data_IF_652525185224
#
_entry.id   IF_652525185224
#
_cell.length_a   1.000
_cell.length_b   1.000
_cell.length_c   1.000
_cell.angle_alpha   90.00
_cell.angle_beta   90.00
_cell.angle_gamma   90.00
#
_symmetry.space_group_name_H-M   'P 1'
#
loop_
_entity.id
_entity.type
_entity.pdbx_description
1 polymer ?
#
# COMPACT_ATOMS: atom_id res chain seq x y z
N UNK A 1 -6.11 18.12 -16.30
CA UNK A 1 -6.87 18.99 -15.32
C UNK A 1 -7.65 19.88 -16.36
N UNK A 2 -8.84 19.13 -16.64
CA UNK A 2 -10.06 20.30 -17.60
C UNK A 2 -10.07 21.38 -17.01
N UNK A 3 -10.16 22.43 -17.88
CA UNK A 3 -10.80 23.87 -17.82
C UNK A 3 -11.35 24.44 -16.76
N UNK A 4 -12.52 23.61 -17.02
CA UNK A 4 -13.74 24.11 -16.15
C UNK A 4 -13.58 23.84 -14.82
N UNK A 5 -12.70 22.22 -14.36
CA UNK A 5 -12.03 22.10 -13.28
C UNK A 5 -11.34 23.33 -12.14
N UNK A 6 -10.15 23.58 -13.19
CA UNK A 6 -9.26 24.91 -12.89
C UNK A 6 -10.33 26.38 -12.64
N UNK A 7 -11.57 26.82 -12.97
CA UNK A 7 -12.19 27.53 -12.96
C UNK A 7 -12.99 27.59 -11.61
N UNK A 8 -13.72 26.72 -11.56
CA UNK A 8 -13.91 26.05 -10.33
C UNK A 8 -13.43 26.18 -8.92
N UNK A 9 -12.03 25.28 -9.08
CA UNK A 9 -11.15 25.82 -7.80
C UNK A 9 -10.37 27.17 -7.77
N UNK A 10 -10.59 27.85 -8.64
CA UNK A 10 -9.94 29.65 -8.18
C UNK A 10 -11.01 29.74 -7.82
N UNK A 11 -12.50 30.13 -8.43
CA UNK A 11 -13.58 30.81 -7.97
C UNK A 11 -13.72 30.23 -6.28
N UNK A 12 -13.47 28.69 -6.18
CA UNK A 12 -13.76 28.45 -4.58
C UNK A 12 -12.49 28.77 -3.66
N UNK A 13 -11.47 28.85 -4.22
CA UNK A 13 -10.36 29.50 -3.35
C UNK A 13 -10.17 31.04 -3.23
N UNK A 14 -10.90 31.53 -4.26
CA UNK A 14 -10.55 33.34 -4.14
C UNK A 14 -11.70 33.36 -2.81
N UNK A 15 -12.84 33.15 -3.07
CA UNK A 15 -13.97 32.91 -2.06
C UNK A 15 -13.54 32.80 -0.81
N UNK A 16 -13.10 32.09 -0.90
CA UNK A 16 -12.27 31.46 0.58
C UNK A 16 -11.13 32.31 1.00
N UNK A 17 -10.48 33.24 0.33
CA UNK A 17 -9.17 33.94 0.68
C UNK A 17 -10.06 35.29 1.15
N UNK A 18 -10.71 35.96 0.28
CA UNK A 18 -12.10 37.12 0.68
C UNK A 18 -12.66 37.30 1.57
N UNK A 19 -12.94 36.10 2.17
CA UNK A 19 -14.05 35.76 3.59
C UNK A 19 -13.41 35.61 4.74
N UNK A 20 -12.39 35.30 4.82
CA UNK A 20 -11.44 34.93 5.86
C UNK A 20 -10.36 35.69 6.46
N UNK A 21 -10.37 35.55 6.90
CA UNK A 21 -9.30 36.35 8.26
C UNK A 21 -8.37 35.24 8.85
N UNK A 22 -6.92 36.11 8.85
CA UNK A 22 -6.27 34.82 9.80
C UNK A 22 -6.41 34.47 11.08
N UNK A 23 -7.49 35.09 11.20
CA UNK A 23 -8.13 34.73 12.97
C UNK A 23 -9.04 33.55 12.47
N UNK A 24 -9.78 33.51 11.73
CA UNK A 24 -10.38 32.35 11.35
C UNK A 24 -9.80 31.11 10.44
N UNK A 25 -8.87 30.99 9.65
CA UNK A 25 -7.80 30.59 9.15
C UNK A 25 -6.98 29.64 10.44
N UNK A 26 -6.20 30.45 11.43
CA UNK A 26 -5.96 29.95 12.27
C UNK A 26 -6.74 29.43 13.63
N UNK A 27 -7.96 29.39 13.41
CA UNK A 27 -8.80 28.37 14.50
C UNK A 27 -9.51 27.18 13.61
N UNK A 28 -9.76 27.24 12.39
CA UNK A 28 -9.61 26.29 11.53
C UNK A 28 -8.91 25.49 11.40
N UNK A 29 -7.62 25.95 10.95
CA UNK A 29 -6.15 24.55 11.26
C UNK A 29 -5.98 24.26 12.64
N UNK A 30 -6.33 24.67 13.86
CA UNK A 30 -6.16 24.28 14.95
C UNK A 30 -7.63 22.78 15.36
N UNK A 31 -8.60 23.55 14.45
CA UNK A 31 -9.65 22.32 15.20
C UNK A 31 -9.40 20.81 13.99
N UNK A 32 -9.10 21.38 13.17
CA UNK A 32 -8.44 19.67 12.00
C UNK A 32 -7.76 19.51 12.66
N UNK A 33 -6.41 20.14 13.17
CA UNK A 33 -5.19 19.81 13.81
C UNK A 33 -5.85 18.90 14.90
N UNK A 34 -6.18 19.06 15.88
CA UNK A 34 -6.96 18.54 17.13
C UNK A 34 -8.13 17.17 16.75
N UNK A 35 -8.86 17.21 15.34
CA UNK A 35 -9.84 16.23 14.66
C UNK A 35 -8.44 15.73 14.25
N UNK A 36 -7.35 15.56 13.60
CA UNK A 36 -6.61 14.58 13.07
C UNK A 36 -5.81 14.05 14.08
N UNK A 37 -5.66 14.67 15.64
CA UNK A 37 -4.90 14.07 16.26
C UNK A 37 -5.52 13.87 17.65
N UNK A 38 -7.03 13.68 17.51
CA UNK A 38 -8.02 13.45 18.22
C UNK A 38 -7.86 11.64 18.71
N UNK A 39 -7.51 10.85 17.49
CA UNK A 39 -7.13 9.38 18.16
C UNK A 39 -5.63 9.04 18.11
N UNK A 40 -5.03 9.60 17.98
CA UNK A 40 -3.83 9.59 18.19
C UNK A 40 -3.21 8.86 19.86
N UNK A 41 -3.75 9.39 20.55
CA UNK A 41 -3.98 9.06 21.96
C UNK A 41 -4.27 7.11 21.98
N UNK A 42 -5.66 6.66 21.29
CA UNK A 42 -5.81 5.87 21.17
C UNK A 42 -4.92 4.62 20.32
N UNK A 43 -4.45 5.14 19.49
CA UNK A 43 -3.46 4.65 18.59
C UNK A 43 -2.41 4.02 19.41
N UNK A 44 -1.42 2.72 19.50
CA UNK A 44 -0.54 1.92 19.56
C UNK A 44 0.55 2.58 19.05
N UNK A 45 1.79 3.44 19.52
CA UNK A 45 3.06 3.35 18.90
C UNK A 45 4.14 2.42 18.74
N UNK A 46 4.48 2.23 17.66
CA UNK A 46 5.73 0.65 17.55
C UNK A 46 7.14 1.60 16.85
N UNK A 47 7.99 1.23 17.64
CA UNK A 47 9.17 1.24 16.91
C UNK A 47 9.92 0.48 15.78
N UNK A 48 9.82 1.00 14.65
CA UNK A 48 10.74 -0.22 13.70
C UNK A 48 11.68 0.46 13.27
N UNK A 49 12.73 -0.94 12.77
CA UNK A 49 14.06 -0.39 12.60
C UNK A 49 15.04 -0.17 13.44
N UNK A 50 16.51 -0.38 13.37
CA UNK A 50 17.30 0.01 14.10
C UNK A 50 18.34 1.27 13.70
N UNK A 51 19.11 1.80 14.08
CA UNK A 51 19.76 3.44 13.86
C UNK A 51 19.65 4.35 13.43
N UNK A 52 20.00 4.82 12.44
CA UNK A 52 19.04 5.75 11.63
C UNK A 52 18.25 5.28 11.09
N UNK A 53 17.59 4.25 10.69
CA UNK A 53 16.67 3.86 10.00
C UNK A 53 15.39 3.51 11.07
N UNK A 54 15.03 3.61 12.23
CA UNK A 54 14.77 3.82 13.34
C UNK A 54 13.41 4.45 12.59
N UNK A 55 11.87 4.56 12.88
CA UNK A 55 10.75 4.78 12.83
C UNK A 55 9.49 4.39 13.70
N UNK A 56 9.21 5.64 13.93
CA UNK A 56 7.59 5.38 15.12
C UNK A 56 6.48 5.42 14.03
N UNK A 57 5.74 4.29 14.53
CA UNK A 57 4.56 4.47 13.51
C UNK A 57 3.18 4.28 14.71
N UNK A 58 2.11 5.07 14.74
CA UNK A 58 0.86 4.86 14.73
C UNK A 58 0.14 4.06 14.38
N UNK A 59 -0.53 3.02 14.74
CA UNK A 59 -1.40 1.74 14.17
C UNK A 59 -2.71 1.78 15.34
N UNK A 60 -3.44 0.67 15.19
CA UNK A 60 -4.82 0.64 15.26
C UNK A 60 -4.07 -0.16 16.78
N UNK A 61 -5.25 0.30 17.88
CA UNK A 61 -4.96 -0.85 19.16
C UNK A 61 -5.54 -2.36 18.51
N UNK A 62 -6.04 -2.83 17.54
CA UNK A 62 -6.33 -3.98 17.27
C UNK A 62 -5.25 -4.81 16.08
N UNK A 63 -4.75 -3.91 15.41
CA UNK A 63 -3.26 -4.27 15.06
C UNK A 63 -2.56 -5.19 15.43
N UNK A 64 -2.16 -6.53 14.87
CA UNK A 64 -1.68 -7.71 15.34
C UNK A 64 -0.42 -8.16 14.61
N UNK A 65 1.08 -7.24 14.90
CA UNK A 65 2.49 -8.05 14.35
C UNK A 65 2.16 -9.25 13.79
N UNK A 66 2.38 -9.74 12.65
CA UNK A 66 2.77 -10.41 11.91
C UNK A 66 3.48 -11.66 12.82
N UNK A 67 3.88 -12.83 13.34
CA UNK A 67 3.81 -14.24 14.01
C UNK A 67 4.47 -14.75 13.05
N UNK A 68 5.78 -14.88 12.32
CA UNK A 68 6.61 -15.68 11.61
C UNK A 68 6.46 -17.22 12.15
N UNK A 69 6.74 -17.22 13.78
CA UNK A 69 6.14 -18.76 13.90
C UNK A 69 4.97 -19.12 13.70
N UNK A 70 4.26 -19.03 13.78
CA UNK A 70 2.37 -19.00 13.51
C UNK A 70 2.28 -18.92 12.09
N UNK A 71 2.80 -18.18 11.12
CA UNK A 71 2.86 -18.37 10.04
C UNK A 71 3.55 -19.48 9.41
N UNK A 72 4.73 -19.91 9.50
CA UNK A 72 5.43 -21.30 9.26
C UNK A 72 4.73 -22.43 9.68
N UNK A 73 4.09 -22.36 10.94
CA UNK A 73 3.33 -23.41 11.51
C UNK A 73 1.83 -23.30 11.01
N UNK A 74 1.40 -22.46 10.33
CA UNK A 74 0.07 -22.93 9.12
C UNK A 74 0.41 -22.90 7.93
N UNK A 75 1.72 -22.65 7.10
CA UNK A 75 2.13 -22.79 6.54
C UNK A 75 2.56 -24.27 6.36
N UNK A 76 3.15 -24.81 7.13
CA UNK A 76 3.54 -26.41 7.06
C UNK A 76 1.92 -27.35 7.42
N UNK A 77 1.00 -27.35 8.02
CA UNK A 77 0.11 -27.92 8.02
C UNK A 77 -0.99 -27.64 7.35
N UNK A 78 -1.50 -26.83 6.59
CA UNK A 78 -1.51 -26.53 5.52
C UNK A 78 -1.93 -26.91 4.05
N UNK A 79 -2.74 -27.74 3.65
CA UNK A 79 -2.42 -28.63 1.91
C UNK A 79 -3.19 -27.83 0.92
N UNK A 80 -3.78 -26.53 1.21
CA UNK A 80 -4.42 -25.70 0.10
C UNK A 80 -4.15 -23.91 0.31
N UNK A 81 -3.33 -23.14 0.39
CA UNK A 81 -2.71 -22.33 0.53
C UNK A 81 -3.10 -21.15 -0.57
N UNK A 82 -3.89 -20.04 -0.30
CA UNK A 82 -4.09 -18.85 -1.40
C UNK A 82 -3.13 -17.74 -0.92
N UNK A 83 -2.37 -17.37 -1.47
CA UNK A 83 -1.69 -16.30 -1.75
C UNK A 83 -1.62 -15.03 -2.02
N UNK A 84 -2.24 -14.27 -1.57
CA UNK A 84 -2.52 -12.67 -2.40
C UNK A 84 -1.28 -11.75 -1.91
N UNK A 85 -0.31 -11.26 -3.20
CA UNK A 85 0.20 -10.41 -3.24
C UNK A 85 0.17 -9.20 -3.59
N UNK A 86 -0.15 -7.93 -2.84
CA UNK A 86 0.53 -6.95 -3.75
C UNK A 86 1.46 -6.30 -4.02
N UNK A 87 1.58 -5.80 -5.30
CA UNK A 87 3.08 -5.58 -5.97
C UNK A 87 3.24 -3.53 -5.49
N UNK A 88 2.71 -3.00 -5.28
CA UNK A 88 2.82 -1.65 -5.84
C UNK A 88 3.02 -1.10 -4.15
N UNK A 89 4.04 -0.86 -3.32
CA UNK A 89 4.27 -0.88 -1.88
C UNK A 89 4.47 -1.69 -1.31
N UNK A 90 3.94 -2.97 -1.71
CA UNK A 90 4.44 -4.33 -0.46
C UNK A 90 6.04 -5.34 -1.14
N UNK A 91 5.47 -5.52 -2.21
CA UNK A 91 6.80 -5.68 -2.96
C UNK A 91 7.59 -5.16 -3.80
N UNK A 92 7.50 -3.91 -3.66
CA UNK A 92 7.76 -2.92 -4.81
C UNK A 92 8.03 -1.35 -3.45
N UNK A 93 9.08 -1.57 -2.64
CA UNK A 93 8.95 -0.08 -2.12
C UNK A 93 9.04 0.88 -2.66
N UNK A 94 7.96 1.87 -2.31
CA UNK A 94 6.82 3.06 -2.94
C UNK A 94 8.30 3.95 -3.29
N UNK A 95 9.06 4.39 -2.66
CA UNK A 95 10.07 5.42 -3.24
C UNK A 95 11.32 4.75 -4.41
N UNK A 96 11.33 4.17 -5.09
CA UNK A 96 11.83 3.19 -6.00
C UNK A 96 11.57 4.22 -7.41
N UNK A 97 12.62 4.51 -7.56
CA UNK A 97 12.47 5.24 -9.59
C UNK A 97 12.43 4.36 -10.22
N UNK A 98 12.86 3.04 -10.25
CA UNK A 98 12.48 1.71 -11.06
C UNK A 98 11.73 0.83 -10.26
N UNK A 99 10.42 0.84 -11.08
CA UNK A 99 9.37 -0.09 -10.54
C UNK A 99 9.40 -1.47 -10.64
N UNK A 100 10.70 -1.82 -11.74
CA UNK A 100 10.94 -3.25 -12.20
C UNK A 100 11.54 -4.30 -10.97
N UNK A 101 10.31 -5.48 -10.97
CA UNK A 101 10.68 -6.35 -9.69
C UNK A 101 12.02 -6.76 -9.95
N UNK A 102 12.53 -7.04 -8.54
CA UNK A 102 14.25 -7.73 -8.55
C UNK A 102 14.13 -8.66 -9.26
N UNK A 103 15.21 -9.56 -9.59
CA UNK A 103 15.40 -11.05 -10.05
C UNK A 103 15.04 -11.46 -8.92
N UNK A 104 15.59 -11.32 -7.30
CA UNK A 104 15.39 -12.56 -6.20
C UNK A 104 13.74 -12.88 -5.90
N UNK A 105 13.15 -11.40 -6.09
CA UNK A 105 11.61 -11.30 -5.86
C UNK A 105 11.16 -12.72 -7.32
N UNK A 106 11.52 -12.36 -8.45
CA UNK A 106 11.10 -13.63 -9.11
C UNK A 106 11.18 -14.96 -8.91
N UNK A 107 12.71 -15.27 -8.46
CA UNK A 107 12.66 -16.50 -7.84
C UNK A 107 12.11 -16.70 -6.31
N UNK A 108 11.92 -15.82 -5.83
CA UNK A 108 11.12 -16.58 -4.41
C UNK A 108 9.74 -16.82 -5.29
N UNK A 109 9.02 -15.96 -5.95
CA UNK A 109 7.75 -16.26 -6.68
C UNK A 109 7.46 -17.48 -7.32
N UNK A 110 8.75 -17.77 -8.00
CA UNK A 110 8.44 -19.23 -8.88
C UNK A 110 8.64 -20.19 -7.80
N UNK A 111 9.64 -19.93 -6.14
CA UNK A 111 9.66 -21.07 -5.62
C UNK A 111 8.37 -21.44 -5.05
N UNK A 112 7.26 -20.20 -5.31
CA UNK A 112 5.81 -20.40 -4.31
C UNK A 112 5.39 -21.28 -5.32
N UNK A 113 5.33 -20.51 -6.35
CA UNK A 113 4.38 -20.92 -7.59
C UNK A 113 4.53 -23.03 -7.80
N UNK A 114 5.79 -23.57 -7.40
CA UNK A 114 5.92 -24.51 -8.08
C UNK A 114 5.50 -25.48 -6.59
N UNK A 115 5.16 -24.90 -5.71
CA UNK A 115 4.29 -25.82 -4.63
C UNK A 115 3.03 -26.03 -5.38
N UNK A 116 2.44 -27.13 -5.91
CA UNK A 116 0.95 -27.01 -6.21
C UNK A 116 -0.03 -27.06 -5.33
N UNK A 117 0.33 -27.21 -4.18
CA UNK A 117 -0.76 -26.82 -2.48
C UNK A 117 -0.68 -25.18 -2.47
N UNK A 118 -0.16 -24.85 -3.43
CA UNK A 118 -0.46 -22.32 -3.37
C UNK A 118 -0.77 -22.34 -4.86
N UNK A 119 -1.52 -21.41 -4.30
CA UNK A 119 -2.54 -20.68 -5.57
C UNK A 119 -1.57 -19.60 -5.28
N UNK A 120 -0.97 -18.57 -6.04
CA UNK A 120 -0.27 -17.07 -5.87
C UNK A 120 -1.03 -16.60 -7.04
N UNK A 121 -1.43 -15.01 -6.18
CA UNK A 121 -1.65 -14.40 -7.16
C UNK A 121 -1.11 -13.02 -7.11
N UNK A 122 -1.04 -12.32 -8.02
CA UNK A 122 0.03 -10.56 -7.72
C UNK A 122 -1.60 -9.89 -7.97
N UNK A 123 -1.49 -9.19 -6.97
CA UNK A 123 -2.55 -7.90 -7.06
C UNK A 123 -1.61 -6.45 -7.58
N UNK A 124 -2.01 -5.84 -8.65
CA UNK A 124 -1.21 -4.77 -8.90
C UNK A 124 -2.23 -3.40 -9.09
N UNK A 125 -2.36 -2.46 -9.18
CA UNK A 125 -2.78 -1.19 -10.23
C UNK A 125 -1.92 -0.77 -11.42
N UNK A 126 -1.14 -1.86 -11.55
CA UNK A 126 0.22 -1.43 -13.21
C UNK A 126 -1.58 -2.12 -14.31
N UNK A 127 -1.17 -1.66 -15.50
CA UNK A 127 -1.72 -2.11 -16.43
C UNK A 127 -1.12 -3.76 -16.90
N UNK A 128 -2.23 -4.38 -17.43
CA UNK A 128 -2.10 -5.95 -17.87
C UNK A 128 -0.77 -5.78 -18.74
N UNK A 129 -0.33 -5.35 -19.57
CA UNK A 129 0.68 -5.23 -20.53
C UNK A 129 2.19 -5.65 -19.72
N UNK A 130 2.26 -4.01 -18.66
CA UNK A 130 3.36 -4.11 -17.46
C UNK A 130 3.47 -5.69 -16.64
N UNK A 131 2.33 -5.99 -16.01
CA UNK A 131 2.82 -6.98 -15.82
C UNK A 131 2.94 -7.91 -16.09
N UNK A 132 2.08 -8.62 -17.08
CA UNK A 132 2.74 -9.48 -18.06
C UNK A 132 3.94 -9.53 -18.64
N UNK A 133 4.78 -8.80 -18.99
CA UNK A 133 5.69 -8.15 -19.42
C UNK A 133 6.87 -8.94 -18.20
N UNK A 134 6.51 -7.84 -16.95
CA UNK A 134 7.35 -8.36 -15.86
C UNK A 134 7.49 -9.82 -15.45
N UNK A 135 6.34 -9.96 -15.13
CA UNK A 135 6.11 -11.46 -14.37
C UNK A 135 5.85 -12.76 -15.75
N UNK A 136 6.39 -12.43 -16.85
CA UNK A 136 6.03 -13.03 -17.83
C UNK A 136 7.32 -14.55 -17.36
N UNK A 137 8.60 -14.68 -16.65
CA UNK A 137 9.59 -16.00 -16.33
C UNK A 137 8.35 -16.23 -15.00
N UNK A 138 6.85 -16.17 -14.46
CA UNK A 138 6.60 -16.54 -13.83
C UNK A 138 5.13 -17.39 -14.25
N UNK A 139 5.22 -18.48 -14.84
CA UNK A 139 4.29 -19.21 -15.52
C UNK A 139 2.81 -19.37 -15.17
N UNK A 140 3.01 -19.64 -13.83
CA UNK A 140 2.06 -20.36 -12.83
C UNK A 140 1.75 -19.24 -11.80
N UNK A 141 2.25 -18.08 -11.97
CA UNK A 141 1.39 -16.94 -10.88
C UNK A 141 -0.03 -16.18 -11.96
N UNK A 142 -0.68 -16.54 -10.76
CA UNK A 142 -2.08 -15.66 -11.00
C UNK A 142 -1.27 -14.27 -11.13
N UNK A 143 -2.26 -13.33 -12.10
CA UNK A 143 -2.04 -11.70 -12.22
C UNK A 143 -3.70 -11.06 -12.33
N UNK A 144 -3.62 -10.29 -10.60
CA UNK A 144 -4.70 -9.19 -10.75
C UNK A 144 -4.69 -8.00 -11.64
N UNK A 145 -4.61 -7.33 -12.59
CA UNK A 145 -4.08 -6.17 -13.11
C UNK A 145 -5.28 -5.24 -13.09
N UNK A 146 -4.76 -3.94 -12.73
CA UNK A 146 -5.66 -2.75 -12.54
C UNK A 146 -6.48 -2.75 -11.73
N UNK A 147 -6.16 -2.82 -10.42
CA UNK A 147 -7.04 -3.14 -8.98
C UNK A 147 -7.84 -3.99 -9.29
N UNK A 148 -7.49 -5.08 -9.87
CA UNK A 148 -8.26 -6.28 -9.68
C UNK A 148 -9.22 -6.76 -11.84
N UNK A 149 -9.51 -5.30 -11.95
CA UNK A 149 -10.19 -5.26 -13.13
C UNK A 149 -9.97 -6.76 -13.95
N UNK A 150 -8.41 -6.91 -14.78
CA UNK A 150 -8.14 -8.09 -15.47
C UNK A 150 -7.38 -9.06 -14.44
N UNK A 151 -8.12 -10.17 -14.63
CA UNK A 151 -7.48 -11.37 -14.13
C UNK A 151 -6.91 -12.71 -15.00
N UNK A 152 -5.95 -13.14 -15.00
CA UNK A 152 -5.31 -14.63 -15.19
C UNK A 152 -4.61 -15.53 -14.82
#
# INVERSE_FOLDING_TARGET
>A
MADSEKELRHEKHYRYVSTHDVGYWARSFLQDLERACFDHVRRRWWGIGFGLSFKVVALDPNFRKLSMDHIVSAYKRTTNRAILLDYDGTLMPQVSIDKSPIGKSIEILNSLCRDKNNVVFLVSARSRKTLSEWFSPCENLGIAAEHGYFLR
#
